data_IF_347224831184
#
_entry.id   IF_347224831184
#
_cell.length_a   1.000
_cell.length_b   1.000
_cell.length_c   1.000
_cell.angle_alpha   90.00
_cell.angle_beta   90.00
_cell.angle_gamma   90.00
#
_symmetry.space_group_name_H-M   'P 1'
#
loop_
_entity.id
_entity.type
_entity.pdbx_description
1 polymer ?
#
# COMPACT_ATOMS: atom_id res chain seq x y z
N UNK A 1 -12.59 -7.68 29.16
CA UNK A 1 -12.37 -6.61 29.57
C UNK A 1 -12.08 -5.63 28.39
N UNK A 2 -12.91 -4.52 28.24
CA UNK A 2 -12.83 -3.66 26.90
C UNK A 2 -10.78 -3.36 26.61
N UNK A 3 -10.83 -3.23 25.36
CA UNK A 3 -9.17 -3.03 24.68
C UNK A 3 -9.13 -1.66 24.60
N UNK A 4 -8.32 -1.25 25.31
CA UNK A 4 -8.31 0.30 25.45
C UNK A 4 -6.94 0.67 24.69
N UNK A 5 -5.84 -0.21 24.50
CA UNK A 5 -4.71 0.23 24.90
C UNK A 5 -3.67 -0.57 23.19
N UNK A 6 -3.62 0.00 21.88
CA UNK A 6 -2.81 -0.85 20.95
C UNK A 6 -1.74 -0.12 20.86
N UNK A 7 -0.33 -1.17 20.71
CA UNK A 7 0.79 -0.84 19.96
C UNK A 7 0.63 -1.67 18.70
N UNK A 8 0.70 -0.46 17.52
CA UNK A 8 1.87 -0.71 16.01
C UNK A 8 2.86 -0.83 16.08
N UNK A 9 3.74 -1.93 15.59
CA UNK A 9 5.21 -2.13 15.10
C UNK A 9 5.28 -2.53 13.96
N UNK A 10 6.09 -1.46 13.10
CA UNK A 10 6.49 -1.38 12.04
C UNK A 10 7.84 -1.64 11.99
N UNK A 11 8.47 -1.26 10.51
CA UNK A 11 10.02 -1.23 10.62
C UNK A 11 10.47 0.42 10.79
N UNK A 12 9.76 1.83 10.27
CA UNK A 12 9.39 3.03 9.64
C UNK A 12 8.59 3.88 9.33
N UNK A 13 8.40 4.91 9.29
CA UNK A 13 7.57 5.44 8.94
C UNK A 13 7.62 6.82 7.94
N UNK A 14 8.58 6.47 6.94
CA UNK A 14 8.95 6.95 6.04
C UNK A 14 8.53 7.26 4.46
N UNK A 15 6.86 7.07 4.62
CA UNK A 15 6.26 7.32 3.51
C UNK A 15 6.05 6.17 2.29
N UNK A 16 5.84 4.91 2.68
CA UNK A 16 5.65 3.74 1.95
C UNK A 16 4.03 3.32 2.25
N UNK A 17 3.68 2.65 1.09
CA UNK A 17 1.98 2.79 1.72
C UNK A 17 1.57 1.89 2.98
N UNK A 18 2.17 0.78 3.47
CA UNK A 18 1.46 0.39 4.98
C UNK A 18 2.21 1.35 5.85
N UNK A 19 3.21 2.06 5.85
CA UNK A 19 2.77 3.24 6.77
C UNK A 19 1.94 4.51 6.99
N UNK A 20 2.00 4.08 5.58
CA UNK A 20 0.39 5.44 5.31
C UNK A 20 -0.87 4.95 5.64
N UNK A 21 -1.45 3.95 5.78
CA UNK A 21 -2.13 2.78 6.73
C UNK A 21 -2.16 2.72 8.08
N UNK A 22 -1.00 2.76 8.48
CA UNK A 22 -0.49 2.86 9.75
C UNK A 22 -1.08 4.35 10.27
N UNK A 23 -0.52 5.28 9.70
CA UNK A 23 -0.76 6.14 10.39
C UNK A 23 -2.50 6.91 10.20
N UNK A 24 -2.88 6.28 9.51
CA UNK A 24 -4.53 6.96 9.22
C UNK A 24 -5.41 5.77 10.13
N UNK A 25 -5.03 4.80 10.76
CA UNK A 25 -5.47 3.84 11.63
C UNK A 25 -5.04 4.57 12.70
N UNK A 26 -4.18 4.68 13.48
CA UNK A 26 -3.33 5.10 14.62
C UNK A 26 -4.81 6.28 14.93
N UNK A 27 -4.56 7.29 13.71
CA UNK A 27 -5.09 8.66 13.83
C UNK A 27 -6.51 8.57 13.80
N UNK A 28 -7.02 7.72 13.49
CA UNK A 28 -8.89 6.88 13.98
C UNK A 28 -8.53 6.00 14.82
N UNK A 29 -8.51 5.63 15.50
CA UNK A 29 -8.24 4.74 16.62
C UNK A 29 -8.23 5.65 18.06
N UNK A 30 -7.31 6.76 18.00
CA UNK A 30 -7.36 8.03 18.56
C UNK A 30 -8.80 8.87 18.64
N UNK A 31 -9.08 8.98 17.80
CA UNK A 31 -10.56 9.94 17.35
C UNK A 31 -11.32 9.13 18.27
N UNK A 32 -11.20 7.65 18.26
CA UNK A 32 -12.56 7.03 18.62
C UNK A 32 -12.16 6.87 20.63
N UNK A 33 -11.27 7.24 21.04
CA UNK A 33 -10.82 7.19 22.63
C UNK A 33 -9.82 6.47 22.97
N UNK A 34 -9.05 5.43 21.69
CA UNK A 34 -8.09 4.89 22.55
C UNK A 34 -6.77 4.92 22.33
N UNK A 35 -6.06 4.94 23.19
CA UNK A 35 -4.22 5.16 23.31
C UNK A 35 -3.57 4.19 22.30
N UNK A 36 -2.82 4.99 21.51
CA UNK A 36 -2.66 4.06 20.48
C UNK A 36 -0.88 4.62 20.57
N UNK A 37 0.01 3.35 20.58
CA UNK A 37 1.67 4.24 20.12
C UNK A 37 2.33 3.13 19.36
N UNK A 38 3.19 4.01 18.57
CA UNK A 38 3.66 3.22 17.18
C UNK A 38 5.21 2.64 17.54
N UNK A 39 5.43 1.42 18.01
CA UNK A 39 6.72 1.04 18.38
C UNK A 39 7.76 1.06 15.89
N UNK A 40 8.78 1.68 16.06
CA UNK A 40 9.79 1.21 14.20
C UNK A 40 10.69 0.56 15.07
N UNK A 41 11.24 0.02 14.06
CA UNK A 41 12.39 -0.75 14.51
C UNK A 41 13.45 -0.26 14.42
N UNK A 42 13.77 0.91 13.15
CA UNK A 42 14.79 1.61 12.62
C UNK A 42 14.97 3.17 13.23
N UNK A 43 13.65 3.85 13.20
CA UNK A 43 13.87 5.30 13.09
C UNK A 43 12.79 6.20 13.45
N UNK A 44 12.32 7.02 13.91
CA UNK A 44 11.40 7.63 14.80
C UNK A 44 10.92 9.12 13.19
N UNK A 45 11.63 8.76 12.26
CA UNK A 45 11.22 9.48 11.44
C UNK A 45 9.39 9.55 10.39
N UNK A 46 8.70 10.24 10.99
CA UNK A 46 8.07 10.88 10.25
C UNK A 46 7.51 11.16 9.47
N UNK A 47 6.53 10.43 8.02
CA UNK A 47 6.23 11.32 6.44
C UNK A 47 4.66 11.69 6.86
N UNK A 48 3.98 11.19 7.23
CA UNK A 48 2.66 10.98 7.45
C UNK A 48 2.36 12.14 8.55
N UNK A 49 1.45 12.66 8.56
CA UNK A 49 0.48 13.28 9.65
C UNK A 49 -0.12 12.39 10.54
N UNK A 50 0.61 12.75 11.87
CA UNK A 50 -0.23 11.60 13.07
C UNK A 50 -1.16 12.94 13.95
N UNK A 51 -2.34 12.31 14.65
CA UNK A 51 -2.73 13.22 15.49
C UNK A 51 -1.51 13.14 17.08
N UNK A 52 -1.41 14.25 17.43
CA UNK A 52 -0.19 14.62 18.54
C UNK A 52 -0.41 13.63 19.68
N UNK A 53 -1.75 12.97 19.58
CA UNK A 53 -1.66 11.60 20.59
C UNK A 53 -1.18 10.59 20.47
N UNK A 54 -0.60 10.15 18.93
CA UNK A 54 -0.52 8.95 18.75
C UNK A 54 1.32 9.26 18.77
N UNK A 55 1.53 8.16 19.75
CA UNK A 55 3.41 8.44 20.23
C UNK A 55 4.00 7.35 19.39
N UNK A 56 5.33 7.92 18.86
CA UNK A 56 6.42 7.09 18.01
C UNK A 56 6.99 6.94 18.86
N UNK A 57 7.78 5.10 19.06
CA UNK A 57 8.90 4.68 19.74
C UNK A 57 9.69 4.35 18.84
N UNK A 58 11.17 4.69 18.73
CA UNK A 58 11.77 3.75 17.97
C UNK A 58 13.17 2.51 18.60
N UNK A 59 13.07 1.49 18.31
CA UNK A 59 13.46 0.66 19.19
C UNK A 59 15.05 1.09 19.38
N UNK A 60 15.87 2.32 18.69
CA UNK A 60 16.90 2.47 18.82
C UNK A 60 17.97 2.02 17.79
N UNK A 61 19.34 2.42 17.87
CA UNK A 61 20.37 2.29 16.86
C UNK A 61 21.19 0.55 16.41
N UNK A 62 21.70 0.13 15.54
CA UNK A 62 22.40 -0.87 15.28
C UNK A 62 23.79 -0.48 15.58
N UNK A 63 24.45 -1.60 16.25
CA UNK A 63 25.49 -2.25 16.63
C UNK A 63 26.71 -2.61 15.45
N UNK A 64 25.98 -2.80 13.98
CA UNK A 64 26.73 -2.95 13.35
C UNK A 64 27.29 -4.54 13.46
N UNK A 65 26.98 -5.31 14.13
CA UNK A 65 26.95 -6.81 14.03
C UNK A 65 25.57 -7.25 13.88
N UNK A 66 25.22 -7.96 12.30
CA UNK A 66 23.45 -8.45 12.13
C UNK A 66 23.05 -9.17 13.26
N UNK A 67 23.85 -9.85 13.40
CA UNK A 67 23.32 -11.52 14.32
C UNK A 67 23.00 -10.40 15.13
N UNK A 68 24.03 -10.27 16.20
CA UNK A 68 23.75 -9.47 17.25
C UNK A 68 23.01 -8.63 17.26
N UNK A 69 22.68 -7.77 16.56
CA UNK A 69 21.35 -6.79 16.33
C UNK A 69 19.98 -7.25 16.47
N UNK A 70 19.80 -8.67 15.84
CA UNK A 70 18.46 -8.86 15.24
C UNK A 70 18.21 -9.89 17.00
N UNK A 71 19.21 -10.10 17.63
CA UNK A 71 19.17 -10.48 18.74
C UNK A 71 18.52 -9.43 19.73
N UNK A 72 19.46 -8.10 19.85
CA UNK A 72 19.21 -7.19 20.83
C UNK A 72 18.03 -6.68 20.45
N UNK A 73 17.29 -6.59 19.29
CA UNK A 73 15.87 -6.02 18.58
C UNK A 73 15.02 -6.94 19.56
N UNK A 74 14.62 -8.16 19.26
CA UNK A 74 14.24 -9.10 19.61
C UNK A 74 13.45 -8.72 21.48
N UNK A 75 15.36 -8.67 21.82
CA UNK A 75 14.70 -8.31 23.30
C UNK A 75 14.24 -6.68 23.73
N UNK A 76 14.91 -5.97 22.63
CA UNK A 76 14.10 -4.66 23.06
C UNK A 76 12.89 -4.18 22.62
N UNK A 77 12.31 -5.27 21.42
CA UNK A 77 10.17 -5.18 21.13
C UNK A 77 10.47 -5.80 22.50
N UNK A 78 10.45 -7.18 22.82
CA UNK A 78 10.01 -7.71 23.91
C UNK A 78 9.55 -6.28 25.08
N UNK A 79 10.95 -6.01 25.75
CA UNK A 79 10.93 -5.12 26.65
C UNK A 79 10.07 -3.44 26.49
N UNK A 80 9.97 -3.04 25.24
CA UNK A 80 9.11 -2.29 24.94
C UNK A 80 7.81 -1.88 24.98
N UNK A 81 6.65 -3.77 24.08
CA UNK A 81 5.98 -4.20 24.44
C UNK A 81 5.59 -3.88 26.41
N UNK A 82 6.15 -4.72 26.38
CA UNK A 82 5.55 -4.94 28.05
C UNK A 82 6.05 -3.95 28.94
N UNK A 83 6.57 -2.81 28.76
CA UNK A 83 6.55 -1.81 29.32
C UNK A 83 5.15 -0.89 29.20
N UNK A 84 5.18 -1.11 27.98
CA UNK A 84 3.86 -0.27 27.19
C UNK A 84 2.76 -0.93 27.61
N UNK A 85 2.50 -2.19 28.38
CA UNK A 85 1.69 -2.97 28.60
C UNK A 85 0.22 -2.88 27.53
N UNK A 86 -0.21 -3.12 26.49
CA UNK A 86 -0.94 -2.81 25.74
C UNK A 86 -1.94 -4.16 25.85
N UNK A 87 -3.20 -3.51 25.35
CA UNK A 87 -3.96 -4.88 25.28
C UNK A 87 -4.00 -5.79 23.90
N UNK A 88 -3.25 -5.72 23.04
CA UNK A 88 -3.34 -5.71 21.89
C UNK A 88 -1.91 -5.70 21.19
N UNK A 89 -1.46 -6.04 20.26
CA UNK A 89 -0.44 -5.96 19.18
C UNK A 89 -0.28 -5.77 17.67
N UNK A 90 -0.49 -5.10 16.66
CA UNK A 90 -0.65 -4.79 15.79
C UNK A 90 0.28 -4.99 15.15
N UNK A 91 0.99 -5.69 14.04
CA UNK A 91 2.08 -5.33 12.79
C UNK A 91 1.97 -5.87 11.40
N UNK A 92 2.64 -4.60 11.34
CA UNK A 92 2.63 -4.68 9.67
C UNK A 92 4.09 -4.00 9.33
N UNK A 93 4.48 -4.32 7.78
CA UNK A 93 3.77 -5.25 6.92
C UNK A 93 4.18 -6.71 7.80
N UNK A 94 4.14 -7.95 6.87
CA UNK A 94 4.27 -9.23 7.06
C UNK A 94 5.44 -9.17 7.46
N UNK A 95 6.68 -9.04 6.98
CA UNK A 95 8.12 -9.37 7.59
C UNK A 95 8.11 -8.94 8.75
N UNK A 96 7.46 -8.15 9.70
CA UNK A 96 7.26 -7.46 10.66
C UNK A 96 7.07 -8.49 11.65
N UNK A 97 5.58 -9.04 11.37
CA UNK A 97 4.42 -10.12 11.79
C UNK A 97 5.21 -11.08 12.66
N UNK A 98 6.48 -11.53 11.43
CA UNK A 98 7.50 -12.53 11.48
C UNK A 98 8.52 -12.49 12.42
N UNK A 99 8.53 -11.34 12.60
CA UNK A 99 9.85 -10.75 13.79
C UNK A 99 8.79 -10.40 15.35
N UNK A 100 7.89 -10.07 15.46
CA UNK A 100 6.94 -9.76 16.49
C UNK A 100 6.83 -10.78 16.86
N UNK A 101 6.06 -11.67 16.21
CA UNK A 101 5.60 -12.88 16.99
C UNK A 101 6.16 -14.07 18.17
N UNK A 102 8.08 -14.36 17.36
CA UNK A 102 8.35 -15.13 18.60
C UNK A 102 8.67 -14.24 19.79
N UNK A 103 9.63 -12.55 19.52
CA UNK A 103 9.49 -11.94 20.40
C UNK A 103 8.84 -11.78 21.75
N UNK A 104 7.11 -11.84 20.99
CA UNK A 104 6.29 -12.16 22.41
C UNK A 104 5.78 -13.16 22.54
N UNK A 105 6.35 -14.58 21.89
CA UNK A 105 5.70 -15.79 22.63
C UNK A 105 5.74 -15.80 24.50
N UNK A 106 5.02 -16.31 24.88
CA UNK A 106 5.05 -16.64 26.13
C UNK A 106 4.62 -15.31 27.23
N UNK A 107 4.19 -13.94 26.70
CA UNK A 107 3.95 -12.99 27.36
C UNK A 107 2.14 -12.95 27.19
N UNK A 108 1.20 -13.44 26.48
CA UNK A 108 -0.30 -13.30 26.82
C UNK A 108 -0.91 -12.70 25.99
N UNK A 109 0.12 -11.49 25.43
CA UNK A 109 -0.33 -10.08 24.48
C UNK A 109 -0.92 -11.11 23.15
N UNK A 110 -2.22 -10.60 22.96
CA UNK A 110 -2.22 -11.20 21.49
C UNK A 110 -1.74 -10.23 20.49
N UNK A 111 -1.38 -11.03 19.76
CA UNK A 111 -0.89 -9.87 18.06
C UNK A 111 -1.56 -10.69 17.37
N UNK A 112 -2.14 -9.12 16.34
CA UNK A 112 -2.44 -9.13 15.20
C UNK A 112 -1.40 -9.23 14.03
N UNK A 113 -1.66 -10.15 13.17
CA UNK A 113 -0.50 -9.52 11.61
C UNK A 113 -1.21 -9.37 10.63
N UNK A 114 -0.54 -8.68 10.07
CA UNK A 114 -1.35 -8.29 8.16
C UNK A 114 -0.12 -8.20 7.40
N UNK A 115 -1.27 -9.20 6.50
CA UNK A 115 0.05 -9.75 5.19
C UNK A 115 -0.38 -8.23 4.33
N UNK A 116 0.81 -7.40 3.43
CA UNK A 116 0.08 -6.46 3.02
C UNK A 116 0.79 -6.68 1.34
N UNK A 117 0.66 -7.47 0.53
CA UNK A 117 1.88 -8.05 -0.50
C UNK A 117 1.60 -9.32 -0.79
N UNK A 118 2.08 -9.86 -2.07
CA UNK A 118 1.79 -11.06 -2.59
C UNK A 118 2.53 -12.19 -2.03
N UNK A 119 1.90 -13.12 -0.90
CA UNK A 119 2.67 -14.00 -0.23
C UNK A 119 3.58 -15.50 -0.95
N UNK A 120 3.10 -15.05 -2.49
CA UNK A 120 3.77 -16.27 -2.80
C UNK A 120 5.50 -15.75 -3.14
N UNK A 121 5.57 -14.57 -3.16
CA UNK A 121 6.91 -13.71 -3.55
C UNK A 121 7.08 -13.40 -2.51
N UNK A 122 6.65 -12.61 -1.04
CA UNK A 122 6.65 -12.06 -0.34
C UNK A 122 6.72 -12.93 0.86
N UNK A 123 7.68 -12.27 1.55
CA UNK A 123 9.07 -12.22 1.79
C UNK A 123 9.62 -12.51 0.97
N UNK A 124 10.73 -11.66 0.40
CA UNK A 124 11.59 -12.41 -0.74
C UNK A 124 12.48 -13.04 -0.22
N UNK A 125 12.85 -13.11 1.02
CA UNK A 125 13.96 -14.14 1.71
C UNK A 125 13.71 -15.64 1.90
N UNK A 126 13.45 -16.63 1.20
CA UNK A 126 12.99 -18.21 1.71
C UNK A 126 12.96 -18.48 3.18
N UNK A 127 14.04 -18.19 3.30
CA UNK A 127 13.97 -18.39 5.39
C UNK A 127 12.90 -17.76 6.21
N UNK A 128 12.86 -16.31 5.86
CA UNK A 128 11.10 -15.53 6.12
C UNK A 128 9.95 -16.25 6.00
N UNK A 129 9.84 -17.06 4.56
CA UNK A 129 8.90 -17.33 4.44
C UNK A 129 8.77 -18.63 4.90
N UNK A 130 9.55 -19.43 5.03
CA UNK A 130 9.49 -21.16 6.04
C UNK A 130 9.25 -20.02 7.62
N UNK A 131 10.04 -19.16 8.44
CA UNK A 131 9.27 -19.00 9.54
C UNK A 131 7.90 -18.21 9.49
N UNK A 132 7.10 -17.85 8.73
CA UNK A 132 6.34 -17.12 8.48
C UNK A 132 5.16 -18.04 8.76
N UNK A 133 5.23 -19.65 8.00
CA UNK A 133 4.51 -20.70 8.15
C UNK A 133 4.73 -21.29 9.39
N UNK A 134 5.89 -21.11 10.18
CA UNK A 134 6.38 -21.36 11.64
C UNK A 134 5.36 -20.60 12.87
N UNK A 135 5.34 -19.48 12.46
CA UNK A 135 5.27 -18.42 13.38
C UNK A 135 3.34 -17.65 13.25
N UNK A 136 2.88 -17.64 12.33
CA UNK A 136 1.72 -17.42 11.89
C UNK A 136 0.49 -18.09 12.49
N UNK A 137 0.61 -19.93 13.10
CA UNK A 137 0.19 -20.31 14.11
C UNK A 137 -0.30 -19.70 15.56
N UNK A 138 0.66 -18.89 15.72
CA UNK A 138 1.01 -18.18 17.05
C UNK A 138 0.14 -16.83 16.95
N UNK A 139 -0.33 -15.76 15.91
CA UNK A 139 -0.90 -15.27 15.90
C UNK A 139 -2.54 -15.17 16.42
N UNK A 140 -2.75 -14.26 16.51
CA UNK A 140 -4.28 -14.28 17.20
C UNK A 140 -5.48 -13.20 16.45
N UNK A 141 -4.92 -13.24 15.05
CA UNK A 141 -5.48 -12.96 14.09
C UNK A 141 -4.93 -12.36 12.87
N UNK A 142 -5.17 -12.61 11.57
CA UNK A 142 -4.37 -12.25 10.36
C UNK A 142 -5.13 -11.37 9.79
N UNK A 143 -4.66 -10.26 9.21
CA UNK A 143 -5.37 -9.39 8.27
C UNK A 143 -4.81 -9.38 7.20
N UNK A 144 -5.69 -9.89 5.66
CA UNK A 144 -5.38 -10.00 4.63
C UNK A 144 -5.93 -8.83 3.62
N UNK A 145 -5.32 -8.54 2.20
CA UNK A 145 -5.72 -7.21 1.83
C UNK A 145 -6.74 -7.68 0.50
N UNK A 146 -7.17 -9.13 0.61
CA UNK A 146 -7.94 -9.81 -1.09
C UNK A 146 -8.02 -11.34 -0.60
N UNK A 147 -9.13 -11.95 -0.82
CA UNK A 147 -9.50 -13.65 -0.68
C UNK A 147 -8.73 -14.42 -1.37
N UNK A 148 -7.64 -13.57 -2.66
CA UNK A 148 -7.06 -14.24 -3.29
C UNK A 148 -5.09 -14.16 -1.96
N UNK A 149 -4.70 -13.62 -1.46
CA UNK A 149 -3.36 -13.52 -0.91
C UNK A 149 -4.32 -14.71 0.34
N UNK A 150 -5.25 -14.45 0.88
CA UNK A 150 -5.45 -15.12 2.46
C UNK A 150 -5.71 -16.73 1.55
N UNK A 151 -6.16 -17.30 0.52
CA UNK A 151 -6.39 -18.55 -0.04
C UNK A 151 -5.03 -19.05 -0.31
N UNK A 152 -3.92 -18.52 -0.48
CA UNK A 152 -2.63 -18.89 -0.56
C UNK A 152 -1.99 -20.02 1.19
N UNK A 153 -2.82 -19.57 2.14
CA UNK A 153 -2.56 -20.07 3.57
C UNK A 153 -3.62 -21.07 3.75
N UNK A 154 -2.86 -22.26 4.74
CA UNK A 154 -3.81 -23.02 4.83
C UNK A 154 -4.81 -22.92 6.06
N UNK A 155 -6.12 -23.51 5.37
CA UNK A 155 -7.34 -23.29 6.01
C UNK A 155 -7.08 -23.11 7.62
N UNK A 156 -6.28 -23.76 8.38
CA UNK A 156 -5.98 -23.49 9.95
C UNK A 156 -5.83 -21.92 9.89
N UNK A 157 -4.93 -20.95 8.95
CA UNK A 157 -4.51 -20.05 8.93
C UNK A 157 -5.71 -18.96 8.53
N UNK A 158 -6.20 -19.16 7.48
CA UNK A 158 -7.66 -18.72 6.77
C UNK A 158 -8.82 -18.48 7.93
N UNK A 159 -9.23 -19.78 8.74
CA UNK A 159 -10.10 -19.12 10.05
C UNK A 159 -9.64 -18.10 10.59
N UNK A 160 -8.46 -17.87 11.28
CA UNK A 160 -8.21 -17.01 11.70
C UNK A 160 -7.95 -15.68 11.14
N UNK A 161 -8.42 -15.43 9.73
CA UNK A 161 -8.12 -14.54 9.11
C UNK A 161 -9.29 -13.85 8.71
N UNK A 162 -9.24 -12.54 8.40
CA UNK A 162 -10.08 -11.48 7.82
C UNK A 162 -9.58 -10.73 6.52
N UNK A 163 -10.36 -10.54 5.78
CA UNK A 163 -10.07 -9.53 4.47
C UNK A 163 -10.49 -8.15 5.26
N UNK A 164 -9.03 -7.67 4.85
CA UNK A 164 -9.95 -5.84 5.17
C UNK A 164 -8.85 -5.09 4.16
N UNK A 165 -9.86 -4.21 3.45
CA UNK A 165 -9.05 -3.25 2.52
C UNK A 165 -8.62 -2.22 3.26
N UNK A 166 -7.70 -1.49 2.04
CA UNK A 166 -6.88 -0.43 3.09
C UNK A 166 -7.89 0.68 3.19
N UNK A 167 -7.75 1.58 4.72
CA UNK A 167 -8.79 2.61 4.82
C UNK A 167 -8.05 4.02 3.76
N UNK A 168 -9.08 4.38 3.20
CA UNK A 168 -8.44 5.96 2.58
C UNK A 168 -9.06 7.09 3.32
N UNK A 169 -8.53 8.02 3.67
CA UNK A 169 -9.27 9.57 4.01
C UNK A 169 -9.77 10.29 3.10
N UNK A 170 -11.17 10.67 3.03
CA UNK A 170 -11.55 11.18 2.41
C UNK A 170 -11.37 12.93 2.51
N UNK A 171 -10.94 13.04 3.78
CA UNK A 171 -10.55 14.21 3.65
C UNK A 171 -9.09 14.58 2.93
N UNK A 172 -8.53 13.84 2.11
CA UNK A 172 -6.90 13.75 1.32
C UNK A 172 -7.50 13.51 0.03
N UNK A 173 -8.76 13.07 -0.24
CA UNK A 173 -9.19 12.75 -2.02
C UNK A 173 -9.55 14.53 -3.06
N UNK A 174 -8.67 14.78 -3.04
CA UNK A 174 -9.09 15.54 -4.30
C UNK A 174 -10.72 15.44 -4.57
N UNK A 175 -11.35 16.60 -4.84
CA UNK A 175 -12.85 16.80 -5.84
C UNK A 175 -12.33 16.19 -7.44
N UNK A 176 -13.01 15.26 -8.02
CA UNK A 176 -12.92 14.75 -9.43
C UNK A 176 -12.57 16.11 -10.19
N UNK A 177 -11.73 16.08 -11.18
CA UNK A 177 -11.45 16.85 -11.95
C UNK A 177 -12.26 17.07 -13.16
N UNK A 178 -12.97 18.24 -13.20
CA UNK A 178 -13.76 18.35 -14.34
C UNK A 178 -13.36 19.36 -15.57
N UNK A 179 -12.50 19.25 -15.38
CA UNK A 179 -12.09 20.80 -16.58
C UNK A 179 -11.62 19.74 -17.77
N UNK A 180 -10.60 20.02 -18.78
CA UNK A 180 -10.15 19.62 -19.74
C UNK A 180 -8.77 18.95 -19.20
N UNK A 181 -8.16 17.72 -19.14
CA UNK A 181 -7.17 16.72 -18.80
C UNK A 181 -6.37 17.30 -19.44
N UNK A 182 -4.84 17.21 -18.98
CA UNK A 182 -3.71 17.38 -19.06
C UNK A 182 -3.30 16.35 -20.08
N UNK A 183 -2.85 16.32 -21.30
CA UNK A 183 -2.18 15.53 -21.98
C UNK A 183 -0.90 14.41 -21.26
N UNK A 184 -1.23 14.04 -19.89
CA UNK A 184 -0.13 13.75 -19.06
C UNK A 184 -0.35 11.94 -18.99
N UNK A 185 -0.17 10.91 -19.02
CA UNK A 185 0.16 9.74 -18.54
C UNK A 185 0.83 9.77 -17.09
N UNK A 186 -0.03 9.54 -15.62
CA UNK A 186 0.96 9.62 -14.27
C UNK A 186 1.37 8.20 -14.41
N UNK A 187 2.23 7.72 -13.79
CA UNK A 187 2.44 6.56 -12.35
C UNK A 187 2.95 7.28 -11.69
N UNK A 188 2.55 6.24 -10.01
CA UNK A 188 3.58 6.97 -9.27
C UNK A 188 3.86 5.63 -8.08
N UNK A 189 4.88 5.26 -7.85
CA UNK A 189 5.68 4.24 -6.50
C UNK A 189 6.81 4.52 -6.46
N UNK A 190 7.25 3.51 -5.74
CA UNK A 190 8.74 3.26 -5.41
C UNK A 190 9.88 3.08 -6.74
N UNK A 191 10.77 3.19 -7.23
CA UNK A 191 11.35 3.02 -8.68
C UNK A 191 11.97 1.63 -7.90
N UNK A 192 11.14 0.71 -7.74
CA UNK A 192 11.85 -1.00 -7.82
C UNK A 192 11.31 -1.77 -8.70
N UNK A 193 12.31 -2.98 -9.01
CA UNK A 193 11.94 -4.26 -9.81
C UNK A 193 10.12 -4.02 -9.69
N UNK A 194 9.64 -4.46 -8.80
CA UNK A 194 8.41 -4.39 -8.04
C UNK A 194 7.14 -3.57 -9.16
N UNK A 195 7.54 -2.36 -8.80
CA UNK A 195 6.84 -1.51 -10.08
C UNK A 195 6.75 -1.76 -11.29
N UNK A 196 7.98 -2.46 -11.67
CA UNK A 196 7.88 -2.48 -13.42
C UNK A 196 7.62 -1.23 -14.60
N UNK A 197 8.41 -0.50 -13.72
CA UNK A 197 8.27 1.05 -14.65
C UNK A 197 9.23 0.22 -16.14
N UNK A 198 9.79 -0.25 -16.08
CA UNK A 198 10.19 -0.22 -17.57
C UNK A 198 9.26 -1.45 -18.79
N UNK A 199 8.02 -1.74 -18.26
CA UNK A 199 6.95 -2.11 -19.20
C UNK A 199 6.64 -1.22 -19.64
N UNK A 200 6.02 0.07 -18.23
CA UNK A 200 5.64 1.55 -18.36
C UNK A 200 6.11 1.95 -19.55
N UNK A 201 7.45 2.35 -19.59
CA UNK A 201 8.64 3.07 -20.38
C UNK A 201 8.17 2.51 -21.73
N UNK A 202 8.52 1.11 -22.30
CA UNK A 202 8.23 0.73 -23.34
C UNK A 202 7.04 0.89 -24.26
N UNK A 203 6.05 0.60 -23.21
CA UNK A 203 4.51 0.52 -23.36
C UNK A 203 4.08 2.50 -23.79
N UNK A 204 4.79 3.37 -23.01
CA UNK A 204 4.81 4.76 -23.56
C UNK A 204 5.21 5.10 -24.78
N UNK A 205 6.68 4.38 -25.54
CA UNK A 205 6.79 4.83 -26.42
C UNK A 205 6.64 4.12 -27.73
N UNK A 206 5.77 3.35 -27.77
CA UNK A 206 4.98 2.79 -28.67
C UNK A 206 3.62 3.69 -28.76
N UNK A 207 2.57 3.91 -27.30
CA UNK A 207 1.76 4.87 -27.53
C UNK A 207 2.24 6.36 -28.02
N UNK A 208 3.39 6.61 -27.54
CA UNK A 208 3.84 8.49 -28.02
C UNK A 208 3.77 8.73 -29.41
N UNK A 209 4.20 7.29 -30.15
CA UNK A 209 3.77 7.70 -31.73
C UNK A 209 3.05 8.35 -32.43
N UNK A 210 1.85 7.47 -31.14
CA UNK A 210 0.22 7.99 -32.16
C UNK A 210 -0.27 8.72 -31.48
N UNK A 211 0.52 9.76 -30.23
CA UNK A 211 -0.14 10.16 -29.43
C UNK A 211 1.33 11.37 -29.01
N UNK A 212 1.69 12.03 -29.64
CA UNK A 212 2.77 12.87 -29.90
C UNK A 212 2.48 14.03 -28.69
N UNK A 213 2.11 14.17 -28.28
CA UNK A 213 1.25 15.66 -27.23
C UNK A 213 1.24 15.15 -26.11
N UNK A 214 1.46 13.63 -25.56
CA UNK A 214 1.20 13.13 -24.34
C UNK A 214 2.70 13.27 -23.46
N UNK A 215 2.64 13.18 -22.68
CA UNK A 215 4.26 13.48 -21.74
C UNK A 215 3.83 12.07 -20.70
N UNK A 216 4.81 11.56 -19.81
CA UNK A 216 4.97 10.21 -18.92
C UNK A 216 5.45 11.33 -17.99
N UNK A 217 4.40 11.25 -16.53
CA UNK A 217 5.14 11.51 -15.44
C UNK A 217 5.38 10.95 -14.41
N UNK A 218 6.28 10.14 -13.58
CA UNK A 218 6.50 9.51 -12.82
C UNK A 218 7.14 9.64 -11.81
N UNK A 219 5.95 9.67 -10.08
CA UNK A 219 6.48 10.69 -8.92
C UNK A 219 6.96 8.96 -8.43
N UNK A 220 7.85 9.14 -7.49
CA UNK A 220 8.49 8.34 -6.96
C UNK A 220 10.57 8.26 -6.69
N UNK A 221 11.00 7.63 -6.02
CA UNK A 221 11.90 7.54 -5.96
C UNK A 221 12.63 5.94 -5.52
N UNK A 222 13.83 5.47 -5.72
CA UNK A 222 14.25 4.05 -5.99
C UNK A 222 15.35 4.05 -6.52
N UNK A 223 16.44 2.57 -6.48
CA UNK A 223 16.88 2.21 -6.75
C UNK A 223 17.46 2.17 -8.21
N UNK A 224 16.12 2.16 -9.00
CA UNK A 224 16.19 1.90 -10.74
C UNK A 224 16.16 3.44 -11.33
N UNK A 225 16.22 4.79 -10.62
CA UNK A 225 15.89 5.95 -10.64
C UNK A 225 17.25 6.10 -12.09
N UNK A 226 18.03 5.73 -11.95
CA UNK A 226 19.27 5.88 -13.18
C UNK A 226 19.04 5.26 -14.33
N UNK A 227 19.04 3.80 -14.46
CA UNK A 227 18.42 2.69 -15.16
C UNK A 227 17.39 2.88 -15.92
N UNK A 228 16.82 3.67 -15.40
CA UNK A 228 15.12 4.12 -16.03
C UNK A 228 15.00 5.16 -16.85
N UNK A 229 15.84 6.06 -16.69
CA UNK A 229 16.44 7.73 -17.29
C UNK A 229 17.26 6.89 -18.57
N UNK A 230 18.01 5.72 -18.44
CA UNK A 230 19.10 5.54 -19.08
C UNK A 230 18.25 4.69 -20.76
N UNK A 231 17.07 3.97 -20.01
CA UNK A 231 16.14 3.43 -20.71
C UNK A 231 15.25 4.14 -21.84
N UNK A 232 14.60 5.29 -21.02
CA UNK A 232 14.11 6.47 -21.56
C UNK A 232 14.51 6.77 -22.66
N UNK A 233 16.04 7.39 -22.63
CA UNK A 233 16.70 8.02 -23.44
C UNK A 233 17.12 6.46 -24.85
N UNK A 234 17.11 5.46 -24.31
CA UNK A 234 17.38 4.36 -25.57
C UNK A 234 16.44 4.37 -26.46
N UNK A 235 15.03 4.75 -25.95
CA UNK A 235 13.97 4.25 -26.51
C UNK A 235 12.98 5.66 -27.09
N UNK A 236 13.96 6.78 -27.29
CA UNK A 236 14.25 7.67 -27.82
C UNK A 236 12.56 8.71 -27.14
N UNK A 237 12.88 8.82 -25.85
CA UNK A 237 11.75 9.54 -24.83
C UNK A 237 11.80 10.30 -24.12
N UNK A 238 12.97 10.43 -24.18
CA UNK A 238 13.51 10.79 -22.86
C UNK A 238 13.43 12.24 -22.51
N UNK A 239 12.78 13.26 -23.74
CA UNK A 239 12.27 14.57 -23.49
C UNK A 239 10.79 14.53 -23.41
N UNK A 240 10.19 13.39 -23.33
CA UNK A 240 8.49 13.19 -23.07
C UNK A 240 8.12 12.66 -21.51
N UNK A 241 9.56 11.71 -21.07
CA UNK A 241 9.74 11.92 -19.65
C UNK A 241 9.80 12.76 -18.70
N UNK A 242 9.15 12.60 -17.24
CA UNK A 242 9.51 13.42 -16.09
C UNK A 242 9.48 12.18 -14.78
N UNK A 243 10.69 12.63 -14.11
CA UNK A 243 10.58 11.92 -12.85
C UNK A 243 10.68 13.08 -12.12
N UNK A 244 9.72 13.86 -11.34
CA UNK A 244 10.02 14.52 -10.16
C UNK A 244 10.64 14.18 -8.61
N UNK A 245 10.62 12.98 -8.46
CA UNK A 245 10.92 12.44 -7.48
C UNK A 245 9.27 12.11 -6.82
N UNK A 246 9.61 11.86 -5.33
CA UNK A 246 8.33 12.37 -4.03
C UNK A 246 7.68 13.68 -4.32
N UNK A 247 6.36 13.38 -3.86
CA UNK A 247 5.71 14.85 -3.79
C UNK A 247 4.93 14.71 -2.53
N UNK A 248 4.55 15.27 -1.76
CA UNK A 248 3.84 15.79 -0.13
C UNK A 248 2.46 16.03 -1.19
N UNK A 249 2.12 16.48 -2.39
CA UNK A 249 0.40 16.80 -2.99
C UNK A 249 0.63 16.12 -4.33
N UNK A 250 0.75 14.67 -3.95
CA UNK A 250 0.62 13.87 -5.09
C UNK A 250 -0.58 13.74 -5.45
N UNK A 251 -1.46 13.92 -5.14
CA UNK A 251 -2.55 13.73 -5.28
C UNK A 251 -3.36 14.81 -6.16
N UNK A 252 -2.83 15.92 -5.28
CA UNK A 252 -3.68 16.89 -6.72
C UNK A 252 -2.42 17.11 -7.51
N UNK A 253 -1.48 17.35 -7.68
CA UNK A 253 -0.71 17.00 -8.81
C UNK A 253 -0.79 16.00 -10.19
N UNK A 254 -1.94 14.86 -9.37
CA UNK A 254 -2.32 13.74 -10.80
C UNK A 254 -3.08 13.79 -11.34
N UNK A 255 -3.96 14.52 -9.98
CA UNK A 255 -5.92 14.48 -10.53
C UNK A 255 -6.34 15.26 -11.66
N UNK A 256 -5.34 16.41 -12.67
CA UNK A 256 -5.97 16.97 -13.79
C UNK A 256 -4.95 15.62 -15.24
N UNK A 257 -4.32 14.77 -14.87
CA UNK A 257 -3.65 14.07 -15.68
C UNK A 257 -4.93 13.50 -16.64
N UNK A 258 -4.38 12.88 -17.80
CA UNK A 258 -5.21 12.19 -18.82
C UNK A 258 -5.66 10.97 -18.17
N UNK A 259 -4.25 10.21 -17.59
CA UNK A 259 -4.81 8.78 -17.23
C UNK A 259 -3.31 8.48 -16.04
N UNK A 260 -3.83 7.14 -15.25
CA UNK A 260 -3.25 6.94 -14.04
C UNK A 260 -2.85 5.91 -14.91
N UNK A 261 -1.41 4.94 -14.62
CA UNK A 261 -1.31 3.74 -15.07
C UNK A 261 -0.19 2.99 -13.93
N UNK A 262 -0.63 1.80 -13.60
CA UNK A 262 0.07 0.68 -12.53
C UNK A 262 0.48 -0.34 -13.04
N UNK A 263 1.84 -0.29 -13.43
CA UNK A 263 2.62 -1.28 -14.25
C UNK A 263 3.55 -3.23 -13.52
N UNK A 264 2.64 -2.57 -11.91
CA UNK A 264 3.00 -3.08 -11.29
C UNK A 264 3.38 -4.69 -11.66
N UNK A 265 3.87 -5.67 -11.28
CA UNK A 265 4.73 -7.33 -11.46
C UNK A 265 3.93 -7.66 -10.12
N UNK A 266 3.77 -7.37 -8.90
CA UNK A 266 2.70 -7.97 -7.89
C UNK A 266 2.57 -7.00 -7.12
N UNK A 267 1.18 -6.64 -6.51
CA UNK A 267 1.16 -6.21 -5.49
C UNK A 267 0.06 -6.64 -4.42
N UNK A 268 -0.07 -5.74 -3.65
CA UNK A 268 -1.19 -6.08 -2.05
C UNK A 268 -2.53 -5.09 -2.74
N UNK A 269 -2.58 -3.67 -1.93
CA UNK A 269 -3.59 -3.44 -2.31
C UNK A 269 -3.05 -1.75 -2.66
N UNK A 270 -3.17 -1.95 -4.08
CA UNK A 270 -2.18 -0.46 -4.18
C UNK A 270 -2.52 0.58 -3.67
N UNK A 271 -2.49 1.59 -3.16
CA UNK A 271 -3.03 2.44 -2.51
C UNK A 271 -3.26 3.82 -3.21
N UNK A 272 -2.39 4.06 -4.52
CA UNK A 272 -2.29 4.85 -5.36
C UNK A 272 -3.00 4.22 -6.23
N UNK A 273 -3.55 3.21 -6.47
CA UNK A 273 -4.71 3.25 -7.55
C UNK A 273 -5.75 3.38 -7.15
N UNK A 274 -5.92 2.81 -5.83
CA UNK A 274 -7.45 3.23 -4.55
C UNK A 274 -7.29 4.82 -4.82
N UNK A 275 -6.62 5.35 -4.83
CA UNK A 275 -6.59 7.03 -4.73
C UNK A 275 -6.77 7.14 -6.12
N UNK A 276 -6.62 7.05 -7.30
CA UNK A 276 -6.77 7.32 -8.39
C UNK A 276 -8.51 6.80 -8.87
N UNK A 277 -8.70 5.80 -8.65
CA UNK A 277 -10.09 5.95 -8.43
C UNK A 277 -11.01 6.46 -7.97
N UNK A 278 -10.72 6.69 -6.85
CA UNK A 278 -11.29 7.77 -6.10
C UNK A 278 -11.44 8.96 -5.99
N UNK A 279 -10.67 9.72 -7.09
CA UNK A 279 -10.34 10.60 -7.99
C UNK A 279 -11.48 11.02 -8.60
N UNK A 280 -11.82 9.57 -9.91
CA UNK A 280 -12.11 9.63 -10.74
C UNK A 280 -11.41 10.06 -11.70
N UNK A 281 -10.10 9.48 -11.70
CA UNK A 281 -9.05 9.03 -12.91
C UNK A 281 -9.75 8.24 -13.69
N UNK A 282 -9.31 8.31 -14.96
CA UNK A 282 -9.10 7.16 -15.79
C UNK A 282 -7.93 6.59 -15.31
N UNK A 283 -8.09 4.97 -15.73
CA UNK A 283 -7.06 4.17 -14.88
C UNK A 283 -6.71 2.72 -15.49
N UNK A 284 -5.61 2.24 -15.69
CA UNK A 284 -5.29 1.02 -16.33
C UNK A 284 -4.03 0.51 -15.24
N UNK A 285 -4.15 -0.51 -14.97
CA UNK A 285 -3.19 -1.80 -14.07
C UNK A 285 -3.36 -2.94 -14.64
N UNK A 286 -1.66 -3.23 -14.28
CA UNK A 286 -1.47 -4.87 -14.31
C UNK A 286 -3.10 -5.45 -13.46
N UNK A 287 -3.28 -6.72 -14.22
CA UNK A 287 -3.78 -7.56 -13.26
C UNK A 287 -2.51 -8.49 -12.65
N UNK A 288 -2.33 -8.07 -11.41
CA UNK A 288 -1.00 -8.55 -10.45
C UNK A 288 -1.73 -9.29 -9.86
N UNK A 289 -0.58 -10.61 -9.68
CA UNK A 289 -0.75 -11.52 -8.32
C UNK A 289 -1.46 -10.69 -6.85
N UNK A 290 -1.99 -11.76 -6.24
CA UNK A 290 -2.90 -11.32 -4.65
C UNK A 290 -3.75 -10.74 -5.19
N UNK A 291 -4.46 -10.26 -6.43
CA UNK A 291 -5.39 -10.02 -6.95
C UNK A 291 -5.96 -8.05 -6.53
N UNK A 292 -5.10 -7.23 -5.89
CA UNK A 292 -5.52 -6.10 -5.42
C UNK A 292 -5.80 -5.08 -6.25
N UNK A 293 -5.16 -5.04 -7.78
CA UNK A 293 -6.03 -4.06 -8.75
C UNK A 293 -7.46 -4.76 -9.12
N UNK A 294 -7.24 -6.24 -9.35
CA UNK A 294 -8.52 -7.00 -9.38
C UNK A 294 -9.91 -6.63 -8.65
N UNK A 295 -9.86 -6.47 -7.11
CA UNK A 295 -10.90 -5.99 -6.38
C UNK A 295 -10.76 -4.30 -6.52
N UNK A 296 -10.57 -3.95 -7.11
CA UNK A 296 -10.13 -2.22 -7.16
C UNK A 296 -10.93 -2.22 -8.56
N UNK A 297 -10.59 -2.44 -9.94
CA UNK A 297 -11.30 -2.86 -11.35
C UNK A 297 -11.81 -3.99 -11.60
N UNK A 298 -13.14 -3.46 -12.06
CA UNK A 298 -14.01 -4.18 -13.11
C UNK A 298 -13.60 -4.07 -14.37
N UNK A 299 -12.76 -4.95 -15.03
CA UNK A 299 -12.28 -4.50 -16.68
C UNK A 299 -13.38 -4.00 -17.35
N UNK A 300 -13.05 -2.76 -18.13
CA UNK A 300 -13.82 -1.95 -18.95
C UNK A 300 -15.17 -1.44 -18.60
N UNK A 301 -15.20 -1.36 -17.38
CA UNK A 301 -16.11 -0.79 -16.58
C UNK A 301 -15.83 0.66 -15.71
N UNK A 302 -15.15 0.16 -14.83
CA UNK A 302 -14.51 1.54 -13.79
C UNK A 302 -13.24 1.27 -14.06
N UNK A 303 -12.19 1.16 -15.15
CA UNK A 303 -10.92 0.86 -15.57
C UNK A 303 -10.31 -0.31 -16.01
N UNK A 304 -9.21 -0.17 -16.44
CA UNK A 304 -9.26 -0.86 -17.53
C UNK A 304 -7.51 -2.31 -16.20
N UNK A 305 -7.97 -3.63 -16.86
CA UNK A 305 -6.80 -4.21 -16.11
C UNK A 305 -6.02 -5.24 -17.86
N UNK A 306 -5.15 -5.17 -17.59
CA UNK A 306 -3.87 -5.89 -18.67
C UNK A 306 -3.55 -7.05 -18.02
N UNK A 307 -2.77 -8.24 -18.87
CA UNK A 307 -1.89 -9.12 -18.07
C UNK A 307 -0.38 -8.73 -18.03
N UNK A 308 0.00 -8.70 -16.91
CA UNK A 308 1.11 -8.79 -16.21
C UNK A 308 2.44 -9.08 -17.03
N UNK A 309 3.15 -8.15 -17.14
CA UNK A 309 4.32 -7.83 -18.18
C UNK A 309 4.42 -7.85 -20.03
N UNK A 310 2.52 -7.50 -20.06
CA UNK A 310 2.34 -7.34 -21.60
C UNK A 310 2.31 -6.01 -21.80
N UNK A 311 3.53 -5.42 -22.71
CA UNK A 311 3.86 -4.52 -23.36
C UNK A 311 2.70 -3.85 -24.25
N UNK A 312 2.43 -4.68 -25.20
CA UNK A 312 1.24 -4.66 -26.04
C UNK A 312 -0.11 -4.39 -25.66
N UNK A 313 -0.55 -5.19 -24.59
CA UNK A 313 -1.73 -5.02 -23.71
C UNK A 313 -2.14 -3.61 -22.76
N UNK A 314 -0.59 -3.24 -22.46
CA UNK A 314 -0.61 -1.93 -21.50
C UNK A 314 -0.68 -0.68 -22.54
N UNK A 315 -0.05 -0.74 -23.96
CA UNK A 315 -0.22 0.14 -24.69
C UNK A 315 -1.69 0.52 -25.96
N UNK A 316 -2.40 -0.64 -25.88
CA UNK A 316 -3.15 -0.73 -26.50
C UNK A 316 -4.44 0.21 -25.29
N UNK A 317 -4.39 -0.49 -23.74
CA UNK A 317 -5.55 0.02 -23.15
C UNK A 317 -4.82 1.55 -23.09
N UNK A 318 -4.03 2.47 -22.84
CA UNK A 318 -3.44 3.82 -23.07
C UNK A 318 -4.29 4.33 -24.12
N UNK A 319 -3.93 3.52 -25.27
CA UNK A 319 -4.75 3.98 -26.84
C UNK A 319 -6.16 4.19 -26.52
N UNK A 320 -6.91 3.26 -25.62
CA UNK A 320 -8.28 3.36 -25.15
C UNK A 320 -8.71 4.27 -24.21
N UNK A 321 -7.73 4.66 -23.61
CA UNK A 321 -8.06 5.76 -22.82
C UNK A 321 -7.53 7.03 -23.39
N UNK A 322 -7.17 7.54 -24.55
CA UNK A 322 -7.21 8.77 -25.26
C UNK A 322 -7.97 9.07 -25.48
N UNK A 323 -9.15 8.18 -25.62
CA UNK A 323 -10.59 8.42 -26.20
C UNK A 323 -11.17 9.29 -24.88
N UNK A 324 -11.32 10.45 -25.15
CA UNK A 324 -11.99 11.24 -23.92
C UNK A 324 -13.73 10.76 -23.60
N UNK A 325 -14.38 10.30 -24.34
CA UNK A 325 -15.59 9.86 -23.97
C UNK A 325 -15.32 8.73 -22.95
N UNK A 326 -14.74 7.51 -23.75
CA UNK A 326 -14.10 6.54 -23.11
C UNK A 326 -13.58 6.78 -21.59
N UNK A 327 -12.65 7.27 -21.97
CA UNK A 327 -12.03 7.57 -20.57
C UNK A 327 -13.08 8.28 -19.41
N UNK A 328 -13.41 8.82 -19.98
CA UNK A 328 -14.94 9.54 -19.05
C UNK A 328 -15.46 8.80 -18.23
N UNK A 329 -16.13 7.84 -18.81
CA UNK A 329 -17.07 6.65 -18.34
C UNK A 329 -16.70 6.21 -17.71
N UNK A 330 -15.20 5.86 -18.24
CA UNK A 330 -14.69 4.61 -17.14
C UNK A 330 -14.72 5.88 -15.30
N UNK A 331 -13.91 6.37 -15.55
CA UNK A 331 -13.44 7.66 -14.27
C UNK A 331 -15.32 8.20 -13.91
N UNK A 332 -15.96 8.20 -14.59
CA UNK A 332 -17.68 8.06 -13.62
C UNK A 332 -17.93 7.21 -13.15
N UNK A 333 -17.60 5.99 -13.38
CA UNK A 333 -18.16 4.47 -12.74
C UNK A 333 -16.75 4.32 -11.38
N UNK A 334 -15.65 4.79 -11.90
CA UNK A 334 -14.51 4.87 -10.57
C UNK A 334 -15.18 5.06 -9.23
N UNK A 335 -15.29 6.51 -9.86
CA UNK A 335 -16.01 7.20 -8.43
C UNK A 335 -17.35 6.61 -7.34
N UNK A 336 -17.78 5.66 -7.81
CA UNK A 336 -18.72 4.68 -7.01
C UNK A 336 -17.71 3.57 -5.95
N UNK A 337 -16.52 3.66 -6.23
CA UNK A 337 -15.69 2.90 -5.50
C UNK A 337 -15.10 4.02 -4.49
N UNK A 338 -15.55 5.04 -4.34
CA UNK A 338 -15.25 6.59 -3.70
C UNK A 338 -16.32 6.20 -2.18
N UNK A 339 -17.55 5.90 -2.71
CA UNK A 339 -18.54 5.69 -1.27
C UNK A 339 -18.14 4.60 -1.00
N UNK A 340 -17.82 3.35 -1.18
CA UNK A 340 -17.36 1.95 -1.01
C UNK A 340 -16.59 2.13 0.43
N UNK A 341 -15.17 2.48 -0.52
CA UNK A 341 -14.07 2.46 0.52
C UNK A 341 -13.53 3.73 1.04
N UNK A 342 -13.92 4.99 1.01
CA UNK A 342 -13.92 6.34 2.19
C UNK A 342 -15.08 5.83 3.45
N UNK A 343 -16.11 4.75 2.64
CA UNK A 343 -16.83 5.07 4.03
C UNK A 343 -16.35 4.43 5.35
N UNK A 344 -16.85 5.35 6.74
CA UNK A 344 -16.71 4.90 7.76
C UNK A 344 -16.05 3.52 7.82
N UNK A 345 -17.00 2.57 7.37
CA UNK A 345 -17.10 1.44 7.07
C UNK A 345 -16.07 0.52 7.40
N UNK A 346 -14.62 1.02 6.07
CA UNK A 346 -13.42 0.55 6.36
C UNK A 346 -12.93 0.64 7.81
N UNK A 347 -12.71 1.86 8.20
CA UNK A 347 -12.07 2.14 9.33
C UNK A 347 -12.95 1.30 10.28
N UNK A 348 -14.25 1.41 10.68
CA UNK A 348 -14.70 0.36 11.25
C UNK A 348 -14.53 -1.31 11.55
N UNK A 349 -14.66 -1.35 10.31
CA UNK A 349 -14.03 -2.90 10.02
C UNK A 349 -13.04 -2.93 10.85
N UNK A 350 -11.90 -2.25 10.69
CA UNK A 350 -10.71 -2.30 11.24
C UNK A 350 -10.38 -2.52 12.83
N UNK A 351 -11.70 -1.36 13.15
CA UNK A 351 -11.95 -0.98 15.02
C UNK A 351 -12.49 -2.37 15.48
N UNK A 352 -13.52 -2.88 14.79
CA UNK A 352 -15.18 -3.75 15.35
C UNK A 352 -13.52 -5.01 15.24
N UNK A 353 -12.65 -5.60 14.34
CA UNK A 353 -12.08 -6.85 14.36
C UNK A 353 -11.35 -6.71 15.56
N UNK A 354 -10.01 -5.00 15.63
CA UNK A 354 -9.36 -5.28 16.58
C UNK A 354 -9.46 -5.25 17.67
N UNK A 355 -10.86 -4.37 18.40
CA UNK A 355 -11.26 -3.93 19.71
C UNK A 355 -11.87 -5.25 19.86
N UNK A 356 -13.23 -5.33 19.06
CA UNK A 356 -14.33 -6.18 18.85
C UNK A 356 -15.29 -5.85 19.90
N UNK A 357 -15.59 -4.32 19.24
CA UNK A 357 -16.56 -3.72 19.80
C UNK A 357 -17.17 -2.31 18.81
N UNK A 358 -18.47 -1.86 18.81
CA UNK A 358 -18.50 -0.63 18.10
C UNK A 358 -17.89 0.01 18.15
N UNK A 359 -17.13 1.34 16.79
CA UNK A 359 -16.89 2.78 17.78
C UNK A 359 -17.90 3.58 17.83
N UNK A 360 -17.20 4.33 18.57
CA UNK A 360 -18.29 6.14 19.37
C UNK A 360 -18.44 6.15 17.87
N UNK A 361 -19.65 7.31 17.86
CA UNK A 361 -20.21 8.16 16.27
C UNK A 361 -18.73 9.06 16.57
N UNK A 362 -18.28 9.64 16.07
CA UNK A 362 -17.60 11.03 15.36
C UNK A 362 -18.67 11.97 14.90
#
# INVERSE_FOLDING_TARGET
>A
MAIEKIVVITRNMVGDGAERVIAQLSNYFVAQGKVCKIITLNDDEVFYALDKRVAVLPVGEKNGNRVLDKLMRYKAVRRMVLQEQPDLVLSLPEEIGIYVLPALLGTGIPVYVSERNNPWVMPDVKVTRILRKLMYPFAKGIIFQTEMAKSFFPESIQRKGVVLSNPVDAGRIPEQYRGQREKVVVAAGRLSPQKNVPLLLKAFAGFSRNHPEYILRIFGEGELREELAQLAASLNIADKVEMPGRSTSLLEKMNSAAMFVLSSDYEGMPNVLLEALCMGMPAVSTDCPSGGPKELIEDGVNGLLVPVGDEKALQEAMEKLADEDYAKQLADNALKIKEKLTSKDVFVSWYRYLFREEPGQL
#
